data_IF_461789482507
#
_entry.id   IF_461789482507
#
_cell.length_a   1.000
_cell.length_b   1.000
_cell.length_c   1.000
_cell.angle_alpha   90.00
_cell.angle_beta   90.00
_cell.angle_gamma   90.00
#
_symmetry.space_group_name_H-M   'P 1'
#
loop_
_entity.id
_entity.type
_entity.pdbx_description
1 polymer ?
#
# COMPACT_ATOMS: atom_id res chain seq x y z
N UNK A 1 -19.81 -9.65 19.63
CA UNK A 1 -19.16 -8.58 18.64
C UNK A 1 -18.15 -7.22 19.51
N UNK A 2 -17.43 -7.13 19.82
CA UNK A 2 -16.89 -5.68 20.57
C UNK A 2 -16.52 -4.80 19.28
N UNK A 3 -16.91 -3.68 19.81
CA UNK A 3 -16.45 -2.83 18.41
C UNK A 3 -14.72 -2.65 18.02
N UNK A 4 -14.77 -3.00 17.22
CA UNK A 4 -13.11 -2.42 16.91
C UNK A 4 -12.23 -1.20 17.64
N UNK A 5 -11.07 -1.31 18.36
CA UNK A 5 -10.63 0.08 18.49
C UNK A 5 -10.44 1.19 17.47
N UNK A 6 -10.58 2.71 17.01
CA UNK A 6 -10.12 3.37 16.55
C UNK A 6 -8.77 3.10 16.12
N UNK A 7 -8.16 2.07 16.54
CA UNK A 7 -6.50 1.86 16.24
C UNK A 7 -6.64 0.36 15.40
N UNK A 8 -7.71 -0.08 15.07
CA UNK A 8 -7.87 -1.19 14.34
C UNK A 8 -8.10 -0.88 12.61
N UNK A 9 -7.70 0.09 12.34
CA UNK A 9 -8.29 0.99 11.40
C UNK A 9 -7.21 0.55 10.09
N UNK A 10 -8.19 0.05 8.88
CA UNK A 10 -7.25 -0.13 8.06
C UNK A 10 -6.20 0.80 7.37
N UNK A 11 -5.03 0.22 6.73
CA UNK A 11 -4.04 1.50 6.27
C UNK A 11 -3.24 0.75 5.10
N UNK A 12 -2.47 1.93 4.87
CA UNK A 12 -1.38 1.87 3.93
C UNK A 12 0.26 1.75 4.76
N UNK A 13 0.78 1.06 4.75
CA UNK A 13 2.24 0.98 5.27
C UNK A 13 3.00 1.69 4.12
N UNK A 14 3.66 2.76 4.10
CA UNK A 14 4.92 3.04 3.04
C UNK A 14 6.45 2.63 3.77
N UNK A 15 6.51 1.00 2.56
CA UNK A 15 7.28 0.29 2.73
C UNK A 15 8.77 1.25 1.81
N UNK A 16 8.55 1.63 0.75
CA UNK A 16 9.44 2.87 -0.05
C UNK A 16 8.37 3.63 -0.80
N UNK A 17 9.18 4.81 -0.61
CA UNK A 17 8.85 5.79 -1.84
C UNK A 17 9.01 6.39 -2.93
N UNK A 18 10.56 5.43 -3.58
CA UNK A 18 11.53 5.70 -4.23
C UNK A 18 12.41 6.71 -4.16
N UNK A 19 12.38 7.35 -3.53
CA UNK A 19 13.60 8.15 -2.33
C UNK A 19 14.85 7.47 -2.26
N UNK A 20 16.11 8.48 -2.64
CA UNK A 20 17.15 7.75 -1.50
C UNK A 20 17.08 6.84 -0.26
N UNK A 21 17.89 5.62 -0.49
CA UNK A 21 17.42 4.88 1.19
C UNK A 21 17.25 6.26 2.46
N UNK A 22 15.87 6.00 2.65
CA UNK A 22 15.63 6.79 3.97
C UNK A 22 15.44 5.22 4.95
N UNK A 23 15.42 5.18 6.47
CA UNK A 23 15.04 3.85 7.00
C UNK A 23 13.85 3.87 7.17
N UNK A 24 12.86 3.19 6.45
CA UNK A 24 12.25 3.07 6.53
C UNK A 24 11.66 2.12 7.53
N UNK A 25 10.64 1.86 7.89
CA UNK A 25 9.13 3.01 7.10
C UNK A 25 8.59 3.90 8.08
N UNK A 26 8.71 4.95 7.32
CA UNK A 26 8.53 6.55 7.48
C UNK A 26 7.12 6.86 7.70
N UNK A 27 5.81 5.98 7.05
CA UNK A 27 4.89 6.70 7.40
C UNK A 27 3.32 5.38 7.23
N UNK A 28 2.81 5.47 8.16
CA UNK A 28 1.54 4.77 8.08
C UNK A 28 0.14 6.04 7.58
N UNK A 29 -0.30 5.59 6.78
CA UNK A 29 -1.92 6.61 6.41
C UNK A 29 -3.18 5.50 6.34
N UNK A 30 -3.62 6.25 7.39
CA UNK A 30 -5.29 5.21 8.01
C UNK A 30 -5.95 5.63 6.36
N UNK A 31 -6.63 4.68 6.07
CA UNK A 31 -7.56 4.65 4.85
C UNK A 31 -8.97 4.74 5.76
N UNK A 32 -9.85 5.51 5.24
CA UNK A 32 -11.02 5.72 5.28
C UNK A 32 -12.17 4.93 4.83
N UNK A 33 -13.02 5.52 5.31
CA UNK A 33 -14.83 5.50 4.41
C UNK A 33 -14.79 6.06 2.77
N UNK A 34 -13.60 7.01 2.43
CA UNK A 34 -13.62 7.89 1.21
C UNK A 34 -12.62 7.47 0.34
N UNK A 35 -12.70 7.79 -0.96
CA UNK A 35 -11.87 7.68 -1.60
C UNK A 35 -10.47 8.12 -1.47
N UNK A 36 -9.62 7.52 -1.21
CA UNK A 36 -8.67 7.39 -0.70
C UNK A 36 -7.01 7.33 -2.16
N UNK A 37 -6.64 8.59 -2.79
CA UNK A 37 -6.09 8.36 -3.97
C UNK A 37 -4.48 8.39 -3.61
N UNK A 38 -4.13 7.29 -4.00
CA UNK A 38 -2.30 7.32 -4.06
C UNK A 38 -1.65 7.44 -5.02
N UNK A 39 -0.79 8.31 -5.49
CA UNK A 39 0.46 9.27 -6.49
C UNK A 39 1.22 10.16 -5.81
N UNK A 40 1.80 10.62 -7.01
CA UNK A 40 2.84 11.49 -6.63
C UNK A 40 2.53 13.28 -6.60
N UNK A 41 1.00 13.57 -7.28
CA UNK A 41 0.78 14.66 -7.21
C UNK A 41 0.20 15.02 -5.66
N UNK A 42 0.73 16.22 -4.94
CA UNK A 42 0.98 16.35 -3.50
C UNK A 42 -0.41 16.67 -3.09
N UNK A 43 -1.80 16.85 -4.07
CA UNK A 43 -3.12 16.61 -3.57
C UNK A 43 -3.46 15.10 -3.55
N UNK A 44 -2.99 14.13 -3.62
CA UNK A 44 -2.80 12.79 -3.60
C UNK A 44 -3.14 12.64 -1.52
N UNK A 45 -4.33 11.39 -1.51
CA UNK A 45 -4.06 11.51 0.03
C UNK A 45 -2.91 10.58 0.50
N UNK A 46 -2.41 10.03 -0.23
CA UNK A 46 -0.83 9.66 -0.05
C UNK A 46 -0.23 10.09 -1.11
N UNK A 47 1.34 10.69 -1.00
CA UNK A 47 1.93 11.23 -1.69
C UNK A 47 3.22 10.40 -1.56
N UNK A 48 3.92 10.19 -3.23
CA UNK A 48 4.85 9.37 -3.17
C UNK A 48 5.86 10.11 -3.94
N UNK A 49 7.08 10.36 -3.26
CA UNK A 49 8.34 11.16 -4.13
C UNK A 49 8.69 10.08 -5.07
N UNK A 50 7.79 9.32 -6.28
CA UNK A 50 8.54 9.03 -6.83
C UNK A 50 8.40 8.80 -8.65
N UNK A 51 9.44 9.15 -9.73
CA UNK A 51 9.24 9.80 -10.92
C UNK A 51 8.57 8.86 -11.48
N UNK A 52 8.76 7.52 -11.15
CA UNK A 52 7.31 6.46 -11.79
C UNK A 52 6.49 6.18 -11.65
N UNK A 53 6.11 7.10 -10.08
CA UNK A 53 4.52 7.19 -9.86
C UNK A 53 3.75 7.97 -11.06
N UNK A 54 2.61 7.52 -11.40
CA UNK A 54 1.94 8.46 -11.80
C UNK A 54 1.00 9.89 -10.79
N UNK A 55 1.14 11.09 -11.54
CA UNK A 55 0.81 11.95 -10.19
C UNK A 55 -0.56 11.56 -10.16
N UNK A 56 -2.06 10.83 -10.43
CA UNK A 56 -2.77 9.83 -9.50
C UNK A 56 -2.63 8.50 -10.36
N UNK A 57 -2.36 7.57 -9.46
CA UNK A 57 -1.58 6.46 -9.54
C UNK A 57 -2.86 5.34 -9.46
N UNK A 58 -3.14 5.03 -8.37
CA UNK A 58 -4.43 3.93 -7.84
C UNK A 58 -5.20 4.72 -7.16
N UNK A 59 -6.81 5.21 -7.24
CA UNK A 59 -7.47 4.58 -5.84
C UNK A 59 -7.72 3.61 -4.98
N UNK A 60 -7.59 3.78 -3.63
CA UNK A 60 -8.56 2.93 -2.65
C UNK A 60 -9.39 2.90 -1.89
N UNK A 61 -10.70 2.19 -1.87
CA UNK A 61 -12.20 2.52 -1.31
C UNK A 61 -12.74 1.40 -0.62
N UNK A 62 -13.24 1.40 0.30
CA UNK A 62 -14.05 0.70 0.97
C UNK A 62 -15.39 0.42 -0.23
N UNK A 63 -15.60 -0.87 -0.59
CA UNK A 63 -16.72 -1.08 -1.53
C UNK A 63 -17.69 -2.11 -0.97
N UNK A 64 -19.12 -1.44 -0.10
CA UNK A 64 -19.70 -2.54 0.51
C UNK A 64 -20.71 -3.66 0.13
N UNK A 65 -20.15 -3.68 -1.86
CA UNK A 65 -20.48 -4.92 -2.42
C UNK A 65 -19.68 -5.84 -2.28
N UNK A 66 -18.24 -5.22 -2.56
CA UNK A 66 -17.17 -6.38 -1.94
C UNK A 66 -16.66 -7.11 -1.00
N UNK A 67 -17.53 -6.14 0.29
CA UNK A 67 -17.18 -6.56 1.54
C UNK A 67 -16.06 -6.17 2.33
N UNK A 68 -15.09 -5.26 1.29
CA UNK A 68 -13.61 -4.77 1.70
C UNK A 68 -12.99 -4.04 0.72
N UNK A 69 -11.99 -3.91 1.30
CA UNK A 69 -11.06 -2.42 0.44
C UNK A 69 -10.90 -3.23 -0.97
N UNK A 70 -11.64 -2.03 -2.05
CA UNK A 70 -10.93 -2.32 -3.32
C UNK A 70 -9.99 -1.07 -3.79
N UNK A 71 -8.99 -1.89 -4.59
CA UNK A 71 -7.90 -1.15 -5.42
C UNK A 71 -8.51 -0.85 -6.60
N UNK A 72 -8.17 0.13 -7.41
CA UNK A 72 -8.30 0.50 -8.48
C UNK A 72 -7.13 1.24 -9.26
N UNK A 73 -6.34 0.58 -10.28
CA UNK A 73 -5.46 1.20 -11.22
C UNK A 73 -6.27 2.85 -12.28
N UNK A 74 -5.60 3.89 -11.87
CA UNK A 74 -5.98 5.16 -12.56
C UNK A 74 -5.24 5.56 -13.86
N UNK A 75 -5.02 4.45 -14.45
CA UNK A 75 -4.33 4.54 -16.08
C UNK A 75 -3.05 4.95 -15.86
N UNK A 76 -2.36 4.11 -15.05
CA UNK A 76 -1.00 4.81 -14.45
C UNK A 76 -0.31 3.98 -15.24
N UNK A 77 1.09 4.84 -15.98
CA UNK A 77 2.10 4.54 -16.70
C UNK A 77 2.69 3.18 -16.64
N UNK A 78 3.13 3.02 -15.35
CA UNK A 78 3.88 1.88 -15.38
C UNK A 78 2.79 0.53 -14.58
N UNK A 79 1.77 1.14 -14.37
CA UNK A 79 0.85 -0.13 -13.59
C UNK A 79 1.08 0.12 -12.64
N UNK A 80 -0.06 -0.35 -11.72
CA UNK A 80 -0.17 -1.07 -10.36
C UNK A 80 -0.05 -2.82 -10.30
N UNK A 81 0.33 -3.12 -9.84
CA UNK A 81 0.82 -4.55 -9.03
C UNK A 81 0.61 -4.76 -7.57
N UNK A 82 -0.67 -6.00 -7.23
CA UNK A 82 -0.41 -6.73 -5.83
C UNK A 82 -0.21 -7.85 -5.58
N UNK A 83 0.83 -8.46 -4.88
CA UNK A 83 1.96 -9.46 -4.92
C UNK A 83 2.30 -9.86 -6.15
N UNK A 84 2.56 -9.05 -6.56
CA UNK A 84 3.10 -9.60 -7.73
C UNK A 84 2.46 -9.63 -9.06
N UNK A 85 1.10 -9.48 -8.75
CA UNK A 85 -0.20 -9.25 -10.05
C UNK A 85 -0.56 -8.06 -10.54
N UNK A 86 -0.16 -7.79 -11.78
CA UNK A 86 -0.73 -6.84 -12.43
C UNK A 86 -2.14 -6.31 -12.41
N UNK A 87 -2.72 -5.44 -12.07
CA UNK A 87 -3.95 -4.68 -11.76
C UNK A 87 -4.62 -4.30 -13.32
N UNK A 88 -5.16 -5.08 -13.64
CA UNK A 88 -6.09 -4.65 -14.82
C UNK A 88 -7.88 -4.46 -14.52
N UNK A 89 -7.91 -5.05 -13.68
CA UNK A 89 -9.56 -4.68 -12.91
C UNK A 89 -9.73 -4.29 -11.86
N UNK A 90 -10.40 -3.51 -10.87
CA UNK A 90 -10.10 -3.39 -9.78
C UNK A 90 -10.41 -4.82 -8.69
N UNK A 91 -9.19 -4.71 -7.87
CA UNK A 91 -8.77 -5.80 -7.46
C UNK A 91 -9.65 -5.93 -5.66
N UNK A 92 -10.09 -6.55 -5.21
CA UNK A 92 -10.51 -6.50 -3.34
C UNK A 92 -8.62 -7.03 -2.54
N UNK A 93 -8.38 -6.16 -1.49
CA UNK A 93 -7.15 -6.22 -1.51
C UNK A 93 -7.47 -6.87 -0.01
N UNK A 94 -6.31 -8.13 0.08
CA UNK A 94 -6.44 -8.59 1.86
C UNK A 94 -5.54 -8.34 2.53
N UNK A 95 -5.61 -8.88 4.05
CA UNK A 95 -4.72 -7.98 5.08
C UNK A 95 -3.24 -8.77 4.54
N UNK A 96 -2.02 -8.08 4.68
CA UNK A 96 -0.79 -8.14 3.94
C UNK A 96 -0.57 -8.51 2.54
N UNK A 97 -1.69 -7.64 1.89
CA UNK A 97 -1.37 -7.75 0.35
C UNK A 97 -0.41 -6.80 -0.16
N UNK A 98 0.89 -6.70 -0.60
CA UNK A 98 1.97 -6.24 -1.13
C UNK A 98 1.74 -5.30 -2.31
N UNK A 99 1.54 -3.91 -2.21
CA UNK A 99 1.30 -2.87 -3.43
C UNK A 99 2.39 -2.60 -4.24
N UNK A 100 2.52 -2.77 -5.28
CA UNK A 100 4.03 -2.12 -6.03
C UNK A 100 3.77 -1.72 -7.09
N UNK A 101 4.44 -0.29 -7.36
CA UNK A 101 4.16 0.73 -8.00
C UNK A 101 5.24 1.35 -8.78
N UNK A 102 5.64 2.00 -9.57
CA UNK A 102 7.09 2.44 -9.58
C UNK A 102 8.53 1.72 -8.91
N UNK A 103 8.79 2.54 -8.42
CA UNK A 103 10.01 1.83 -7.30
C UNK A 103 9.51 1.84 -5.75
N UNK A 104 7.87 2.21 -5.38
CA UNK A 104 7.60 2.18 -4.46
C UNK A 104 6.79 1.02 -4.00
N UNK A 105 6.50 0.49 -2.91
CA UNK A 105 5.86 -0.48 -2.19
C UNK A 105 5.08 0.03 -1.09
N UNK A 106 3.77 -0.58 -1.00
CA UNK A 106 3.20 -0.51 0.03
C UNK A 106 2.42 -1.70 0.54
N UNK A 107 2.15 -1.49 1.59
CA UNK A 107 1.31 -2.95 2.20
C UNK A 107 0.20 -2.69 3.09
N UNK A 108 -0.67 -3.16 2.53
CA UNK A 108 -2.06 -3.13 2.82
C UNK A 108 -1.87 -3.70 4.30
N UNK A 109 -2.73 -3.36 5.39
CA UNK A 109 -3.25 -4.16 6.53
C UNK A 109 -4.26 -3.37 7.17
N UNK A 110 -5.26 -4.37 7.73
CA UNK A 110 -6.23 -4.29 8.72
C UNK A 110 -5.83 -3.98 10.16
N UNK A 111 -4.62 -4.43 10.80
CA UNK A 111 -4.11 -4.67 11.69
C UNK A 111 -3.55 -3.33 12.58
N UNK A 112 -3.65 -3.10 13.51
CA UNK A 112 -2.73 -2.25 14.63
C UNK A 112 -1.56 -2.90 14.40
N UNK A 113 -0.78 -1.90 14.05
CA UNK A 113 0.84 -1.49 14.42
C UNK A 113 1.46 -0.30 14.76
N UNK A 114 2.25 -0.30 16.04
CA UNK A 114 2.73 0.95 16.88
C UNK A 114 3.65 1.61 15.96
N UNK A 115 4.28 0.83 15.12
CA UNK A 115 5.26 1.36 14.00
C UNK A 115 5.16 0.44 12.41
N UNK A 116 5.21 1.05 11.48
CA UNK A 116 5.64 -0.09 10.13
C UNK A 116 6.58 -1.10 10.80
N UNK A 117 7.91 -1.10 11.33
CA UNK A 117 9.43 -1.86 11.11
C UNK A 117 8.61 -3.27 12.13
N UNK A 118 7.60 -3.39 12.76
CA UNK A 118 6.57 -4.16 13.74
C UNK A 118 6.03 -4.79 12.75
N UNK A 119 5.49 -4.06 11.41
CA UNK A 119 4.56 -4.53 10.37
C UNK A 119 5.34 -5.62 9.34
N UNK A 120 6.54 -4.88 8.99
CA UNK A 120 7.68 -5.13 8.60
C UNK A 120 8.11 -6.84 8.82
N UNK A 121 8.17 -6.64 10.18
CA UNK A 121 8.72 -7.43 11.01
C UNK A 121 7.65 -8.68 10.67
N UNK A 122 6.50 -8.53 11.13
CA UNK A 122 5.22 -9.44 11.12
C UNK A 122 5.07 -10.45 9.61
N UNK A 123 5.27 -9.39 8.94
CA UNK A 123 5.22 -10.07 7.38
C UNK A 123 6.17 -10.52 6.83
N UNK A 124 7.47 -10.51 7.22
CA UNK A 124 8.43 -10.84 6.76
C UNK A 124 9.09 -12.04 7.08
N UNK A 125 8.33 -12.49 8.48
CA UNK A 125 8.53 -13.68 9.30
C UNK A 125 7.57 -14.99 8.30
N UNK A 126 6.22 -14.37 7.85
CA UNK A 126 5.54 -15.60 6.95
C UNK A 126 5.87 -15.65 5.63
N UNK A 127 6.54 -14.69 5.02
CA UNK A 127 6.65 -14.22 3.71
C UNK A 127 8.25 -14.63 3.25
N UNK A 128 8.79 -15.97 3.04
CA UNK A 128 9.76 -16.14 2.52
C UNK A 128 9.91 -15.70 0.69
N UNK A 129 8.41 -15.69 0.43
CA UNK A 129 8.02 -15.20 -1.04
C UNK A 129 8.21 -13.96 -1.65
N UNK A 130 7.96 -12.60 -0.52
CA UNK A 130 8.40 -11.13 -0.93
C UNK A 130 9.99 -11.12 -0.94
N UNK A 131 10.99 -11.62 -0.84
CA UNK A 131 12.35 -11.33 -0.94
C UNK A 131 12.91 -11.76 -1.96
N UNK A 132 11.99 -11.76 -3.01
CA UNK A 132 12.40 -11.22 -4.89
C UNK A 132 12.29 -10.35 -5.41
N UNK A 133 11.54 -8.90 -4.55
CA UNK A 133 11.95 -7.84 -5.16
C UNK A 133 12.54 -7.17 -4.50
N UNK A 134 13.00 -7.30 -3.66
CA UNK A 134 13.75 -6.60 -2.46
C UNK A 134 14.79 -6.71 -2.67
N UNK A 135 15.31 -6.51 -4.11
CA UNK A 135 16.78 -6.40 -4.19
C UNK A 135 17.74 -4.66 -3.89
N UNK A 136 17.78 -4.93 -2.73
CA UNK A 136 19.02 -4.19 -2.17
C UNK A 136 19.98 -3.98 -3.77
N UNK A 137 19.56 -2.77 -4.79
CA UNK A 137 20.60 -2.50 -5.41
C UNK A 137 22.15 -2.07 -4.35
N UNK A 138 23.04 -2.88 -4.57
CA UNK A 138 24.62 -3.14 -4.09
C UNK A 138 25.22 -1.23 -4.97
#
# INVERSE_FOLDING_TARGET
MSPRSPQDEPALLVLHDGGQERELPAFRYPIGAGVDVVGRDEKCAVQLVDPKVSRRHFDVRFELRAGGFVLRDLESVNGTFVDGAKVTEPVTLADGALIELGHSQLLFTTQHFDNAAAAISHFKRHGERYRGTMRLTE
#
